data_IF_559658212103
#
_entry.id   IF_559658212103
#
_cell.length_a   1.000
_cell.length_b   1.000
_cell.length_c   1.000
_cell.angle_alpha   90.00
_cell.angle_beta   90.00
_cell.angle_gamma   90.00
#
_symmetry.space_group_name_H-M   'P 1'
#
loop_
_entity.id
_entity.type
_entity.pdbx_description
1 polymer ?
#
# COMPACT_ATOMS: atom_id res chain seq x y z
N UNK A 1 -18.07 -12.96 17.76
CA UNK A 1 -18.65 -12.25 16.46
C UNK A 1 -17.39 -11.42 15.92
N UNK A 2 -16.96 -12.38 14.91
CA UNK A 2 -16.01 -11.69 13.82
C UNK A 2 -15.94 -10.56 13.82
N UNK A 3 -15.70 -9.31 13.67
CA UNK A 3 -14.74 -8.46 13.13
C UNK A 3 -14.59 -8.13 11.54
N UNK A 4 -15.22 -6.94 10.90
CA UNK A 4 -14.52 -7.05 9.71
C UNK A 4 -13.20 -7.35 9.15
N UNK A 5 -12.24 -6.98 10.03
CA UNK A 5 -10.96 -7.68 10.05
C UNK A 5 -10.34 -8.71 9.88
N UNK A 6 -11.02 -9.34 10.93
CA UNK A 6 -10.98 -11.22 10.89
C UNK A 6 -11.83 -11.73 10.16
N UNK A 7 -12.76 -11.39 9.48
CA UNK A 7 -13.19 -12.00 8.17
C UNK A 7 -12.43 -11.84 6.73
N UNK A 8 -11.97 -10.43 6.33
CA UNK A 8 -11.16 -10.38 5.62
C UNK A 8 -9.71 -11.31 6.14
N UNK A 9 -9.35 -11.38 6.99
CA UNK A 9 -8.15 -12.10 7.17
C UNK A 9 -8.32 -13.30 6.65
N UNK A 10 -9.35 -13.90 6.96
CA UNK A 10 -10.13 -15.65 6.82
C UNK A 10 -10.55 -15.56 5.67
N UNK A 11 -10.52 -15.42 5.04
CA UNK A 11 -11.06 -15.05 3.32
C UNK A 11 -10.14 -14.95 2.23
N UNK A 12 -9.35 -13.97 2.90
CA UNK A 12 -8.24 -13.87 1.84
C UNK A 12 -6.62 -14.60 1.70
N UNK A 13 -6.42 -14.35 3.50
CA UNK A 13 -5.14 -15.74 3.52
C UNK A 13 -5.77 -16.87 4.29
N UNK A 14 -6.61 -17.23 5.09
CA UNK A 14 -7.26 -18.37 5.59
C UNK A 14 -6.68 -18.36 7.05
N UNK A 15 -5.89 -17.57 7.76
CA UNK A 15 -5.81 -17.58 8.44
C UNK A 15 -7.10 -17.08 10.05
N UNK A 16 -6.98 -17.91 10.98
CA UNK A 16 -8.39 -18.00 12.05
C UNK A 16 -8.12 -16.03 12.64
N UNK A 17 -6.96 -16.36 13.26
CA UNK A 17 -6.76 -14.56 13.87
C UNK A 17 -5.73 -14.24 13.69
N UNK A 18 -5.49 -12.62 14.07
CA UNK A 18 -4.15 -12.03 14.15
C UNK A 18 -3.00 -12.82 15.12
N UNK A 19 -1.65 -11.98 14.81
CA UNK A 19 -0.74 -12.27 15.90
C UNK A 19 -0.30 -11.34 16.73
N UNK A 20 0.19 -11.36 17.54
CA UNK A 20 0.76 -10.10 18.28
C UNK A 20 0.13 -9.07 18.18
N UNK A 21 0.67 -7.74 17.47
CA UNK A 21 0.38 -6.48 17.57
C UNK A 21 -0.14 -6.23 16.34
N UNK A 22 -0.68 -6.98 15.53
CA UNK A 22 -1.12 -6.91 14.24
C UNK A 22 -2.57 -6.42 14.51
N UNK A 23 -3.03 -6.58 15.28
CA UNK A 23 -4.66 -5.93 15.30
C UNK A 23 -4.73 -4.71 15.84
N UNK A 24 -3.40 -4.31 16.63
CA UNK A 24 -3.45 -3.11 17.25
C UNK A 24 -2.71 -2.03 16.41
N UNK A 25 -2.01 -2.19 15.00
CA UNK A 25 -1.80 -1.35 14.33
C UNK A 25 -3.05 -1.68 13.31
N UNK A 26 -3.68 -2.35 13.09
CA UNK A 26 -4.73 -2.56 11.95
C UNK A 26 -5.55 -1.31 12.52
N UNK A 27 -6.05 -1.11 13.59
CA UNK A 27 -6.68 -0.60 14.41
C UNK A 27 -6.32 0.81 14.48
N UNK A 28 -4.95 1.06 14.38
CA UNK A 28 -4.82 2.31 14.48
C UNK A 28 -4.93 3.08 13.06
N UNK A 29 -4.37 2.51 12.09
CA UNK A 29 -4.96 2.65 10.70
C UNK A 29 -6.09 2.93 10.45
N UNK A 30 -6.72 1.89 10.57
CA UNK A 30 -8.30 2.16 10.47
C UNK A 30 -9.02 3.62 11.22
N UNK A 31 -8.27 3.99 12.11
CA UNK A 31 -8.65 5.54 12.56
C UNK A 31 -8.36 6.59 11.89
N UNK A 32 -7.22 5.99 11.25
CA UNK A 32 -6.51 7.22 10.47
C UNK A 32 -5.26 8.15 11.03
N UNK A 33 -5.12 7.09 12.32
CA UNK A 33 -4.38 7.46 12.43
C UNK A 33 -2.70 7.54 12.04
N UNK A 34 -1.25 7.91 12.43
CA UNK A 34 -0.32 7.86 11.55
C UNK A 34 0.49 6.72 12.86
N UNK A 35 0.63 6.03 11.80
CA UNK A 35 0.97 4.42 12.59
C UNK A 35 2.68 3.87 12.36
N UNK A 36 3.16 3.79 13.48
CA UNK A 36 4.83 3.31 13.07
C UNK A 36 4.10 1.72 13.31
N UNK A 37 4.61 0.71 12.46
CA UNK A 37 4.84 -0.65 13.63
C UNK A 37 6.05 -0.96 13.37
N UNK A 38 6.66 -1.91 13.89
CA UNK A 38 7.69 -2.56 14.55
C UNK A 38 7.22 -3.75 14.85
N UNK A 39 7.87 -4.27 13.92
CA UNK A 39 7.49 -6.03 13.87
C UNK A 39 8.59 -6.53 13.41
N UNK A 40 9.52 -8.11 14.45
CA UNK A 40 10.08 -8.83 12.96
C UNK A 40 9.89 -9.13 11.72
N UNK A 41 11.24 -9.39 10.76
CA UNK A 41 11.01 -9.81 9.96
C UNK A 41 10.16 -11.11 9.52
N UNK A 42 9.57 -10.83 8.69
CA UNK A 42 8.87 -12.27 8.30
C UNK A 42 7.74 -12.40 9.28
N UNK A 43 7.35 -11.41 10.21
CA UNK A 43 6.26 -11.55 11.25
C UNK A 43 4.56 -11.40 10.41
N UNK A 44 4.40 -11.18 8.71
CA UNK A 44 3.31 -11.04 8.46
C UNK A 44 3.14 -9.78 8.53
N UNK A 45 3.65 -8.73 8.44
CA UNK A 45 3.85 -7.40 9.02
C UNK A 45 2.99 -6.91 7.90
N UNK A 46 3.51 -7.27 6.09
CA UNK A 46 2.28 -6.67 5.35
C UNK A 46 0.65 -7.03 5.58
N UNK A 47 0.10 -8.11 5.98
CA UNK A 47 -0.67 -7.91 6.51
C UNK A 47 -1.52 -6.88 7.20
N UNK A 48 -0.66 -6.11 8.40
CA UNK A 48 -1.09 -5.32 8.94
C UNK A 48 -1.49 -3.73 8.42
N UNK A 49 -0.90 -3.56 7.02
CA UNK A 49 -1.66 -2.58 5.90
C UNK A 49 -2.63 -3.30 4.92
N UNK A 50 -2.30 -4.29 4.58
CA UNK A 50 -3.30 -4.60 3.48
C UNK A 50 -4.33 -5.37 4.01
N UNK A 51 -5.09 -5.74 5.55
CA UNK A 51 -6.72 -6.05 6.08
C UNK A 51 -6.88 -4.78 6.14
N UNK A 52 -6.20 -3.63 6.54
CA UNK A 52 -7.10 -2.30 6.79
C UNK A 52 -7.85 -1.90 5.50
N UNK A 53 -6.08 -2.04 4.96
CA UNK A 53 -7.00 -1.38 2.93
C UNK A 53 -7.83 -1.61 2.43
N UNK A 54 -8.12 -3.36 2.51
CA UNK A 54 -9.40 -4.42 1.93
C UNK A 54 -10.61 -3.74 2.93
N UNK A 55 -10.28 -3.43 3.58
CA UNK A 55 -11.90 -2.64 4.47
C UNK A 55 -12.25 -1.02 3.93
N UNK A 56 -11.32 -0.67 3.62
CA UNK A 56 -11.86 0.76 3.03
C UNK A 56 -11.69 0.73 1.70
N UNK A 57 -12.37 1.87 1.26
CA UNK A 57 -12.52 2.21 0.22
C UNK A 57 -11.26 2.81 -0.63
N UNK A 58 -10.89 2.79 -2.01
CA UNK A 58 -9.57 3.87 -2.66
C UNK A 58 -8.60 2.60 -2.40
N UNK A 59 -7.56 3.49 -3.19
CA UNK A 59 -6.30 2.61 -3.42
C UNK A 59 -5.23 2.65 -2.37
N UNK A 60 -4.82 1.76 -2.06
CA UNK A 60 -3.11 1.66 -1.03
C UNK A 60 -2.14 1.71 -1.72
N UNK A 61 -1.52 2.92 -1.57
CA UNK A 61 -0.45 3.24 -1.96
C UNK A 61 1.05 2.87 -0.93
N UNK A 62 1.62 1.91 -1.59
CA UNK A 62 3.10 1.28 -1.13
C UNK A 62 4.38 1.46 -1.33
N UNK A 63 5.28 2.27 -0.73
CA UNK A 63 6.02 2.25 -0.85
C UNK A 63 7.41 1.88 -0.72
N UNK A 64 7.72 1.25 -1.61
CA UNK A 64 9.40 0.64 -1.36
C UNK A 64 10.17 0.32 -1.95
N UNK A 65 11.38 0.66 -1.39
CA UNK A 65 12.58 0.76 -1.89
C UNK A 65 12.95 -0.57 -2.75
N UNK A 66 12.68 -1.92 -2.54
CA UNK A 66 13.13 -3.78 -2.87
C UNK A 66 12.05 -3.58 -4.13
N UNK A 67 12.74 -3.85 -5.48
CA UNK A 67 11.59 -3.94 -6.82
C UNK A 67 11.34 -5.13 -6.69
N UNK A 68 12.35 -6.20 -6.22
CA UNK A 68 11.96 -7.71 -6.28
C UNK A 68 11.37 -8.08 -5.04
N UNK A 69 10.77 -7.66 -3.94
CA UNK A 69 9.54 -7.58 -3.20
C UNK A 69 8.43 -7.01 -3.66
N UNK A 70 8.65 -5.98 -3.95
CA UNK A 70 7.70 -5.28 -4.91
C UNK A 70 6.43 -6.19 -5.85
N UNK A 71 7.24 -6.85 -6.64
CA UNK A 71 7.11 -7.85 -7.76
C UNK A 71 6.09 -9.21 -6.93
N UNK A 72 6.89 -9.30 -6.16
CA UNK A 72 6.48 -11.01 -5.18
C UNK A 72 5.13 -10.22 -4.56
N UNK A 73 4.85 -9.29 -3.64
CA UNK A 73 3.62 -8.71 -2.88
C UNK A 73 3.00 -8.65 -4.00
N UNK A 74 3.06 -7.77 -4.91
CA UNK A 74 1.63 -8.02 -6.24
C UNK A 74 1.18 -9.25 -6.53
N UNK A 75 2.13 -10.37 -6.80
CA UNK A 75 1.89 -11.89 -7.40
C UNK A 75 1.36 -12.33 -6.41
N UNK A 76 1.49 -12.41 -5.21
CA UNK A 76 0.66 -12.96 -4.03
C UNK A 76 -0.80 -12.48 -3.96
N UNK A 77 -0.83 -11.32 -3.72
CA UNK A 77 -2.24 -10.54 -3.81
C UNK A 77 -3.03 -10.70 -5.06
N UNK A 78 -2.71 -10.71 -6.29
CA UNK A 78 -3.22 -11.61 -7.40
C UNK A 78 -3.57 -12.87 -7.63
N UNK A 79 -2.94 -13.61 -6.99
CA UNK A 79 -2.96 -15.18 -6.57
C UNK A 79 -4.45 -14.89 -5.63
N UNK A 80 -4.63 -13.73 -5.19
CA UNK A 80 -5.59 -14.12 -3.76
C UNK A 80 -6.93 -13.42 -4.26
N UNK A 81 -6.85 -13.09 -5.86
CA UNK A 81 -8.02 -12.14 -6.64
C UNK A 81 -8.29 -10.91 -6.07
N UNK A 82 -7.08 -10.14 -5.42
CA UNK A 82 -6.89 -8.53 -5.62
C UNK A 82 -5.99 -8.36 -6.32
N UNK A 83 -6.69 -6.54 -6.91
CA UNK A 83 -5.94 -5.89 -7.91
C UNK A 83 -4.83 -5.45 -6.83
N UNK A 84 -3.76 -6.03 -7.76
CA UNK A 84 -2.24 -5.00 -7.26
C UNK A 84 -1.46 -4.62 -8.43
N UNK A 85 -1.20 -3.68 -8.75
CA UNK A 85 0.21 -3.12 -9.90
C UNK A 85 1.00 -2.71 -9.05
N UNK A 86 2.46 -2.61 -9.81
CA UNK A 86 3.59 -2.16 -9.31
C UNK A 86 4.30 -1.13 -10.41
N UNK A 87 4.54 -0.08 -10.12
CA UNK A 87 5.95 1.04 -11.27
C UNK A 87 6.51 0.74 -10.69
N UNK A 88 7.56 0.51 -10.90
CA UNK A 88 9.40 0.88 -10.81
C UNK A 88 10.20 1.24 -11.96
N UNK A 89 11.13 1.18 -11.78
CA UNK A 89 12.58 1.32 -12.84
C UNK A 89 12.03 0.74 -14.06
N UNK A 90 12.18 0.62 -15.48
CA UNK A 90 12.41 0.28 -15.85
C UNK A 90 11.20 -0.11 -16.80
N UNK A 91 9.76 0.28 -16.43
CA UNK A 91 9.04 0.14 -17.17
C UNK A 91 8.74 1.26 -18.40
N UNK A 92 7.65 1.31 -19.31
CA UNK A 92 7.74 2.41 -20.12
C UNK A 92 6.42 3.32 -19.42
N UNK A 93 6.79 4.47 -20.13
CA UNK A 93 5.49 5.55 -20.25
C UNK A 93 4.57 5.18 -20.10
N UNK A 94 4.22 4.67 -21.02
CA UNK A 94 3.07 3.97 -21.82
C UNK A 94 2.38 3.25 -20.64
N UNK A 95 3.32 2.09 -19.98
CA UNK A 95 3.05 1.07 -18.99
C UNK A 95 2.53 1.83 -17.97
N UNK A 96 3.41 2.63 -17.58
CA UNK A 96 3.16 3.97 -15.81
C UNK A 96 1.50 4.72 -16.37
N UNK A 97 1.40 4.98 -17.77
CA UNK A 97 0.35 5.58 -17.64
C UNK A 97 -1.12 4.86 -17.19
N UNK A 98 -0.74 3.47 -18.49
CA UNK A 98 -1.77 2.53 -18.38
C UNK A 98 -1.98 2.00 -16.53
N UNK A 99 -1.45 2.46 -15.91
CA UNK A 99 -1.52 1.50 -14.40
C UNK A 99 -1.95 2.43 -13.43
N UNK A 100 -1.71 3.68 -13.58
CA UNK A 100 -2.35 5.15 -13.29
C UNK A 100 -4.04 5.18 -13.86
N UNK A 101 -4.07 5.13 -14.89
CA UNK A 101 -5.65 5.15 -15.13
C UNK A 101 -6.09 4.67 -14.58
N UNK A 102 -5.48 2.74 -14.86
CA UNK A 102 -6.66 1.44 -13.91
C UNK A 102 -6.82 1.71 -12.59
N UNK A 103 -5.85 2.97 -11.55
CA UNK A 103 -6.08 2.95 -10.08
C UNK A 103 -7.21 4.03 -10.23
N UNK A 104 -7.00 5.08 -11.28
CA UNK A 104 -8.27 6.35 -11.27
C UNK A 104 -9.63 5.76 -11.51
N UNK A 105 -9.83 5.17 -12.56
CA UNK A 105 -11.26 4.38 -13.47
C UNK A 105 -11.30 2.99 -12.99
N UNK A 106 -10.34 2.33 -12.95
CA UNK A 106 -10.35 0.70 -12.58
C UNK A 106 -10.86 0.16 -11.00
N UNK A 107 -10.17 -0.88 -10.55
CA UNK A 107 -10.55 -1.70 -9.44
C UNK A 107 -9.19 -1.79 -8.92
N UNK A 108 -8.23 -1.77 -8.97
CA UNK A 108 -7.03 -1.51 -8.20
C UNK A 108 -6.82 -0.98 -7.01
N UNK A 109 -6.70 -1.94 -5.97
CA UNK A 109 -6.44 -1.45 -4.66
C UNK A 109 -5.18 -1.55 -4.59
N UNK A 110 -4.31 -2.67 -4.55
CA UNK A 110 -3.03 -1.50 -4.08
C UNK A 110 -2.06 -1.34 -5.57
N UNK A 111 -0.89 0.00 -5.26
CA UNK A 111 -0.29 0.07 -6.03
C UNK A 111 1.03 0.82 -5.33
N UNK A 112 1.67 -0.09 -5.65
CA UNK A 112 3.26 -0.26 -5.14
C UNK A 112 4.43 0.30 -5.76
N UNK A 113 4.53 1.12 -5.07
CA UNK A 113 5.90 2.37 -5.97
C UNK A 113 7.39 2.39 -5.08
N UNK A 114 8.11 2.64 -6.13
CA UNK A 114 9.22 2.72 -5.71
C UNK A 114 9.61 4.32 -5.27
N UNK A 115 10.55 4.81 -4.13
CA UNK A 115 10.10 6.05 -3.73
C UNK A 115 10.66 7.25 -4.60
N UNK A 116 12.02 6.73 -5.78
CA UNK A 116 11.79 7.75 -6.67
C UNK A 116 10.67 8.04 -7.50
N UNK A 117 9.91 7.56 -7.98
CA UNK A 117 8.46 7.97 -8.42
C UNK A 117 7.62 8.81 -7.72
N UNK A 118 7.97 9.07 -6.68
CA UNK A 118 7.19 9.70 -5.79
C UNK A 118 7.33 11.74 -6.04
N UNK A 119 8.55 11.86 -6.83
CA UNK A 119 8.92 12.72 -7.15
C UNK A 119 8.96 13.33 -8.56
N UNK A 120 7.99 12.45 -9.13
CA UNK A 120 7.97 12.21 -10.71
C UNK A 120 6.62 13.10 -10.64
N UNK A 121 6.33 13.95 -11.57
CA UNK A 121 5.50 15.12 -11.86
C UNK A 121 4.52 14.38 -12.73
N UNK A 122 4.44 13.52 -13.15
CA UNK A 122 3.72 12.78 -14.13
C UNK A 122 2.62 11.96 -13.06
N UNK A 123 3.34 11.10 -12.20
CA UNK A 123 3.16 10.45 -10.63
C UNK A 123 2.17 11.53 -9.90
N UNK A 124 2.90 12.10 -9.52
CA UNK A 124 1.62 13.42 -8.83
C UNK A 124 1.07 14.18 -9.18
N UNK A 125 0.72 14.33 -10.77
CA UNK A 125 -0.01 14.79 -11.35
C UNK A 125 -1.54 14.01 -11.54
N UNK A 126 -1.17 12.06 -11.79
CA UNK A 126 -2.01 11.59 -11.64
C UNK A 126 -2.30 11.01 -10.49
N UNK A 127 -1.57 11.09 -9.24
CA UNK A 127 -2.34 10.97 -8.02
C UNK A 127 -3.45 12.06 -7.45
N UNK A 128 -3.35 12.85 -7.98
CA UNK A 128 -4.75 13.77 -7.45
C UNK A 128 -6.35 13.36 -8.04
N UNK A 129 -5.63 12.50 -9.13
CA UNK A 129 -7.07 11.94 -9.56
C UNK A 129 -7.78 10.36 -8.97
N UNK A 130 -6.20 10.10 -8.19
CA UNK A 130 -6.21 8.83 -7.49
C UNK A 130 -7.21 8.96 -6.13
N UNK A 131 -8.53 7.72 -5.96
CA UNK A 131 -8.97 7.83 -5.30
C UNK A 131 -8.30 7.01 -3.81
N UNK A 132 -7.13 8.00 -3.02
CA UNK A 132 -6.04 6.91 -1.83
C UNK A 132 -6.71 6.83 -0.83
N UNK A 133 -6.56 5.88 -0.47
CA UNK A 133 -7.37 5.40 1.31
C UNK A 133 -6.30 5.94 1.96
N UNK A 134 -5.03 5.31 1.95
CA UNK A 134 -3.85 5.63 2.82
C UNK A 134 -2.17 5.54 2.00
N UNK A 135 -1.31 5.96 2.72
CA UNK A 135 -0.12 5.69 2.16
C UNK A 135 0.72 4.96 3.14
N UNK A 136 1.41 3.64 2.82
CA UNK A 136 2.05 3.04 3.27
C UNK A 136 3.39 2.84 2.84
N UNK A 137 4.50 2.91 3.99
CA UNK A 137 6.00 2.85 3.50
C UNK A 137 6.32 1.87 4.38
N UNK A 138 6.94 0.94 3.70
CA UNK A 138 7.34 -0.98 3.58
C UNK A 138 8.75 -0.55 3.79
N UNK A 139 9.44 -1.50 4.71
CA UNK A 139 11.18 -1.41 4.89
C UNK A 139 11.71 0.20 5.27
N UNK A 140 10.82 0.82 6.49
CA UNK A 140 11.19 1.93 6.87
C UNK A 140 12.48 2.57 7.51
N UNK A 141 13.43 1.26 7.17
CA UNK A 141 14.95 1.76 7.83
C UNK A 141 15.67 2.30 6.65
N UNK A 142 15.14 2.06 5.86
CA UNK A 142 15.53 2.94 4.83
C UNK A 142 15.10 4.37 4.28
N UNK A 143 14.79 4.97 5.34
CA UNK A 143 13.64 6.61 4.99
C UNK A 143 14.51 7.48 5.46
N UNK A 144 16.21 7.39 5.42
CA UNK A 144 16.59 8.85 6.04
C UNK A 144 16.16 9.82 4.96
N UNK A 145 15.89 9.77 4.14
CA UNK A 145 15.23 10.87 2.96
C UNK A 145 14.38 10.19 1.81
N UNK A 146 13.49 9.52 2.71
CA UNK A 146 11.97 9.17 2.36
C UNK A 146 11.19 10.00 2.85
N UNK A 147 11.29 10.46 4.47
CA UNK A 147 10.19 11.02 5.16
C UNK A 147 9.68 12.30 4.72
N UNK A 148 11.04 13.17 4.01
CA UNK A 148 10.84 14.40 3.00
C UNK A 148 9.62 14.30 2.36
N UNK A 149 9.79 13.56 1.33
CA UNK A 149 9.25 13.19 -0.02
C UNK A 149 7.82 12.67 0.22
N UNK A 150 7.85 11.98 1.37
CA UNK A 150 6.15 11.21 2.02
C UNK A 150 5.47 12.62 2.46
N UNK A 151 6.17 13.28 3.43
CA UNK A 151 5.41 14.45 4.18
C UNK A 151 4.92 15.61 2.73
N UNK A 152 6.15 15.86 1.82
CA UNK A 152 5.26 16.41 0.61
C UNK A 152 4.03 15.71 0.11
N UNK A 153 4.46 14.82 -0.34
CA UNK A 153 2.84 14.15 -0.73
C UNK A 153 2.13 14.22 -0.32
N UNK A 154 1.89 13.66 1.15
CA UNK A 154 0.87 13.98 1.96
C UNK A 154 0.33 15.65 1.68
N UNK A 155 0.78 16.24 2.27
CA UNK A 155 0.71 17.58 2.00
C UNK A 155 -0.34 17.92 0.94
N UNK A 156 0.50 17.78 -0.50
CA UNK A 156 -0.23 17.88 -1.53
C UNK A 156 -1.46 16.86 -1.83
N UNK A 157 -2.10 15.64 -0.94
CA UNK A 157 -3.46 15.32 -1.12
C UNK A 157 -4.03 15.84 -0.48
N UNK A 158 -3.50 16.72 0.68
CA UNK A 158 -4.39 17.46 1.94
C UNK A 158 -4.95 18.59 1.26
N UNK A 159 -4.56 18.97 -0.07
CA UNK A 159 -4.73 20.43 -1.13
C UNK A 159 -5.69 19.61 -1.88
#
# INVERSE_FOLDING_TARGET
MADKYQEILRTYWGYPDFRGIQRDIIESIARGEDTLGLMPTGGGKSITFQVPALAQKGVCIVVTPLIALMKDQVQHLKARNILAEAIYTGLSRQEILRILENCIFGEIKFLYVSPERLSSELFQTKLRHIPVSFITVDEAHCISQWVTISARLISKLQK
#
